data_IF_358465097696
#
_entry.id   IF_358465097696
#
_cell.length_a   1.000
_cell.length_b   1.000
_cell.length_c   1.000
_cell.angle_alpha   90.00
_cell.angle_beta   90.00
_cell.angle_gamma   90.00
#
_symmetry.space_group_name_H-M   'P 1'
#
loop_
_entity.id
_entity.type
_entity.pdbx_description
1 polymer ?
#
# COMPACT_ATOMS: atom_id res chain seq x y z
N UNK A 1 20.41 -7.08 2.33
CA UNK A 1 20.85 -6.59 1.50
C UNK A 1 20.12 -6.64 0.01
N UNK A 2 20.71 -7.15 -0.93
CA UNK A 2 20.20 -7.14 -1.99
C UNK A 2 18.21 -7.53 -1.65
N UNK A 3 18.43 -8.67 -0.87
CA UNK A 3 16.72 -8.85 -1.04
C UNK A 3 16.10 -7.95 -0.73
N UNK A 4 16.17 -6.86 0.69
CA UNK A 4 15.38 -6.32 1.09
C UNK A 4 15.21 -5.56 -0.26
N UNK A 5 15.60 -4.84 -0.90
CA UNK A 5 15.15 -4.07 -1.79
C UNK A 5 14.45 -4.71 -3.06
N UNK A 6 14.81 -6.19 -3.17
CA UNK A 6 14.34 -6.64 -4.04
C UNK A 6 12.79 -6.97 -4.02
N UNK A 7 12.35 -7.77 -2.48
CA UNK A 7 11.41 -7.65 -1.56
C UNK A 7 10.25 -6.60 -1.61
N UNK A 8 11.13 -5.43 -1.42
CA UNK A 8 10.20 -3.76 -1.53
C UNK A 8 9.87 -3.99 -3.14
N UNK A 9 10.68 -3.77 -3.86
CA UNK A 9 10.39 -3.73 -5.05
C UNK A 9 9.01 -4.41 -5.85
N UNK A 10 9.13 -5.67 -5.53
CA UNK A 10 7.88 -6.95 -5.85
C UNK A 10 6.52 -5.94 -4.80
N UNK A 11 6.76 -5.60 -3.62
CA UNK A 11 5.71 -5.02 -2.47
C UNK A 11 4.89 -3.86 -3.33
N UNK A 12 5.56 -3.12 -3.66
CA UNK A 12 5.51 -1.69 -3.97
C UNK A 12 4.47 -2.09 -5.71
N UNK A 13 5.35 -3.45 -6.30
CA UNK A 13 4.45 -3.84 -7.69
C UNK A 13 3.11 -4.09 -7.26
N UNK A 14 3.23 -5.24 -6.33
CA UNK A 14 1.79 -5.86 -6.50
C UNK A 14 1.04 -4.80 -5.42
N UNK A 15 1.30 -3.83 -4.69
CA UNK A 15 0.48 -2.85 -4.02
C UNK A 15 -0.03 -1.90 -5.03
N UNK A 16 0.97 -1.53 -6.19
CA UNK A 16 0.20 -0.71 -7.21
C UNK A 16 -0.96 -1.41 -7.96
N UNK A 17 -1.05 -2.74 -8.72
CA UNK A 17 -1.80 -3.26 -9.12
C UNK A 17 -2.98 -3.78 -8.57
N UNK A 18 -2.56 -3.92 -6.87
CA UNK A 18 -3.98 -4.67 -6.26
C UNK A 18 -4.75 -3.08 -6.53
N UNK A 19 -3.95 -1.67 -5.59
CA UNK A 19 -5.02 -0.84 -5.59
C UNK A 19 -5.64 -0.51 -6.81
N UNK A 20 -4.65 -0.27 -8.05
CA UNK A 20 -5.62 -0.07 -9.47
C UNK A 20 -6.82 -0.74 -9.71
N UNK A 21 -6.77 -1.94 -9.73
CA UNK A 21 -7.41 -3.16 -9.39
C UNK A 21 -8.58 -2.81 -9.01
N UNK A 22 -8.41 -3.05 -7.67
CA UNK A 22 -9.47 -3.16 -6.69
C UNK A 22 -9.75 -2.02 -6.13
N UNK A 23 -9.39 -0.95 -6.77
CA UNK A 23 -10.22 0.13 -6.31
C UNK A 23 -10.97 0.89 -7.55
N UNK A 24 -10.74 0.09 -8.42
CA UNK A 24 -11.73 0.85 -9.98
C UNK A 24 -10.85 1.70 -10.36
N UNK A 25 -9.95 2.46 -10.16
CA UNK A 25 -8.62 3.03 -10.63
C UNK A 25 -8.68 3.17 -12.22
N UNK A 26 -9.94 3.55 -13.02
CA UNK A 26 -9.69 2.80 -14.64
C UNK A 26 -9.40 4.09 -15.35
N UNK A 27 -9.01 5.48 -14.98
CA UNK A 27 -7.56 6.34 -15.33
C UNK A 27 -6.40 6.14 -15.01
N UNK A 28 -6.15 5.57 -14.08
CA UNK A 28 -4.78 5.26 -13.67
C UNK A 28 -3.78 3.94 -13.75
N UNK A 29 -2.86 3.26 -14.05
CA UNK A 29 -2.67 2.54 -14.35
C UNK A 29 -1.35 2.01 -13.42
N UNK A 30 -1.36 1.06 -12.78
CA UNK A 30 -0.33 0.76 -11.90
C UNK A 30 0.81 1.14 -12.08
N UNK A 31 1.69 1.30 -13.16
CA UNK A 31 2.98 1.76 -13.66
C UNK A 31 2.61 3.41 -13.03
N UNK A 32 1.73 4.10 -13.52
CA UNK A 32 1.25 5.78 -12.92
C UNK A 32 1.67 5.94 -11.80
N UNK A 33 1.54 5.40 -10.86
CA UNK A 33 1.31 5.06 -9.25
C UNK A 33 2.78 5.46 -8.55
N UNK A 34 3.26 6.81 -8.40
CA UNK A 34 4.73 6.54 -7.63
C UNK A 34 5.05 6.47 -6.27
N UNK A 35 5.94 5.92 -6.38
CA UNK A 35 6.52 5.19 -5.00
C UNK A 35 6.35 6.08 -3.94
N UNK A 36 6.46 7.91 -4.00
CA UNK A 36 5.72 8.55 -2.82
C UNK A 36 4.97 9.34 -3.19
N UNK A 37 4.37 9.14 -3.97
CA UNK A 37 2.94 10.16 -4.32
C UNK A 37 2.14 9.91 -2.86
N UNK A 38 1.54 11.09 -3.23
CA UNK A 38 0.38 10.91 -1.95
C UNK A 38 -0.98 10.17 -2.57
N UNK A 39 -1.50 9.07 -1.80
CA UNK A 39 -2.34 8.60 -2.40
C UNK A 39 -3.31 9.21 -2.19
N UNK A 40 -3.86 9.82 -0.86
CA UNK A 40 -5.11 10.79 -0.13
C UNK A 40 -4.86 12.03 -0.69
N UNK A 41 -6.36 12.71 -0.72
CA UNK A 41 -6.53 14.24 -1.03
C UNK A 41 -6.20 14.43 -2.21
N UNK A 42 -4.90 15.25 -2.55
CA UNK A 42 -4.31 15.89 -3.85
C UNK A 42 -3.75 14.42 -4.93
N UNK A 43 -3.01 13.83 -4.00
CA UNK A 43 -2.31 13.05 -5.44
C UNK A 43 -3.25 12.29 -5.58
N UNK A 44 -3.65 11.08 -5.59
CA UNK A 44 -4.37 10.16 -6.42
C UNK A 44 -5.65 10.59 -6.35
N UNK A 45 -5.85 11.18 -4.86
CA UNK A 45 -7.44 11.36 -4.76
C UNK A 45 -8.09 10.34 -4.25
N UNK A 46 -7.77 9.71 -3.12
CA UNK A 46 -8.27 8.55 -2.52
C UNK A 46 -9.22 9.06 -1.20
N UNK A 47 -9.96 8.48 -0.59
CA UNK A 47 -10.52 8.76 0.63
C UNK A 47 -10.76 8.00 1.35
N UNK A 48 -11.73 8.05 2.44
CA UNK A 48 -11.35 7.60 3.97
C UNK A 48 -12.73 6.03 3.52
N UNK A 49 -13.34 5.84 2.41
CA UNK A 49 -13.55 5.05 1.83
C UNK A 49 -12.64 3.92 1.37
N UNK A 50 -11.83 4.53 0.85
CA UNK A 50 -10.91 3.71 -0.19
C UNK A 50 -9.70 3.11 0.81
N UNK A 51 -9.67 4.09 2.20
CA UNK A 51 -8.77 3.68 2.77
C UNK A 51 -9.32 2.45 3.95
N UNK A 52 -10.39 2.85 3.67
CA UNK A 52 -10.96 1.19 4.19
C UNK A 52 -10.84 -0.17 3.32
N UNK A 53 -10.93 0.24 2.43
CA UNK A 53 -10.49 -0.71 1.49
C UNK A 53 -9.02 -1.65 1.29
N UNK A 54 -8.27 -0.39 1.39
CA UNK A 54 -6.60 -0.55 1.96
C UNK A 54 -6.33 -1.65 3.34
N UNK A 55 -7.49 -1.01 3.96
CA UNK A 55 -7.24 -2.36 5.11
C UNK A 55 -7.23 -3.66 5.01
N UNK A 56 -8.02 -3.16 4.41
CA UNK A 56 -9.12 -5.00 4.21
C UNK A 56 -8.47 -5.53 3.24
N UNK A 57 -7.79 -5.00 1.99
CA UNK A 57 -7.02 -5.33 1.00
C UNK A 57 -5.66 -6.17 1.60
N UNK A 58 -5.25 -5.16 2.12
CA UNK A 58 -3.55 -6.04 2.94
C UNK A 58 -4.67 -6.99 3.92
N UNK A 59 -5.15 -7.02 4.61
CA UNK A 59 -5.35 -8.17 5.79
C UNK A 59 -5.24 -9.39 4.74
N UNK A 60 -6.37 -8.95 3.42
CA UNK A 60 -6.83 -10.62 2.45
C UNK A 60 -5.32 -10.71 1.94
N UNK A 61 -4.45 -10.13 1.27
CA UNK A 61 -3.80 -10.34 0.63
C UNK A 61 -1.97 -10.70 1.42
N UNK A 62 -1.97 -9.93 2.39
CA UNK A 62 -0.58 -9.90 2.80
C UNK A 62 -0.98 -10.47 4.68
N UNK A 63 -2.11 -10.86 5.10
CA UNK A 63 -2.26 -11.65 5.70
C UNK A 63 -2.11 -9.83 7.28
N UNK A 64 -2.17 -8.82 6.95
CA UNK A 64 -1.76 -7.97 8.03
C UNK A 64 -2.90 -7.27 8.69
N UNK A 65 -2.87 -6.64 9.93
CA UNK A 65 -4.26 -6.24 10.61
C UNK A 65 -3.50 -4.94 11.08
N UNK A 66 -4.12 -3.83 10.45
CA UNK A 66 -4.08 -2.23 11.39
C UNK A 66 -5.23 -2.28 12.13
N UNK A 67 -4.23 -1.62 13.67
CA UNK A 67 -5.39 -1.92 14.52
C UNK A 67 -5.53 -0.60 15.22
N UNK A 68 -5.48 0.24 14.84
CA UNK A 68 -5.64 2.33 15.15
C UNK A 68 -5.08 2.96 14.17
N UNK A 69 -6.40 3.97 13.50
CA UNK A 69 -6.50 4.40 12.35
C UNK A 69 -5.71 5.68 12.29
N UNK A 70 -5.29 5.95 13.43
CA UNK A 70 -4.19 7.11 13.17
C UNK A 70 -3.10 6.84 12.99
N UNK A 71 -2.77 5.49 12.85
CA UNK A 71 -1.62 4.45 12.77
C UNK A 71 -1.83 4.48 10.86
N UNK A 72 -2.94 4.17 10.83
CA UNK A 72 -3.39 3.96 9.47
C UNK A 72 -2.86 5.43 8.27
N UNK A 73 -2.87 6.55 9.10
CA UNK A 73 -2.76 7.56 8.35
C UNK A 73 -1.16 7.47 7.94
N UNK A 74 -0.29 7.22 8.81
CA UNK A 74 1.09 7.63 8.35
C UNK A 74 1.40 6.14 7.40
N UNK A 75 1.11 5.10 7.78
CA UNK A 75 1.11 3.53 6.73
C UNK A 75 0.78 3.75 5.34
N UNK A 76 -0.51 4.86 5.24
CA UNK A 76 -1.03 4.93 3.95
C UNK A 76 -1.01 6.12 2.74
N UNK A 77 0.14 6.69 3.87
CA UNK A 77 0.64 8.17 3.08
C UNK A 77 1.02 8.17 1.58
N UNK A 78 1.84 6.93 1.28
CA UNK A 78 2.38 6.43 0.05
C UNK A 78 2.46 5.11 -0.46
N UNK A 79 2.96 4.52 -1.58
CA UNK A 79 3.33 3.39 -1.62
C UNK A 79 4.16 2.84 -1.18
N UNK A 80 5.31 3.70 -1.10
CA UNK A 80 6.51 3.80 -0.08
C UNK A 80 6.30 2.71 1.55
N UNK A 81 5.50 4.02 2.00
CA UNK A 81 5.35 3.70 3.24
C UNK A 81 4.07 2.70 3.39
N UNK A 82 3.57 2.24 2.52
CA UNK A 82 2.69 1.04 2.82
C UNK A 82 3.62 -0.29 2.95
N UNK A 83 4.59 0.02 1.43
CA UNK A 83 5.68 -1.25 1.42
C UNK A 83 6.53 -1.48 2.64
N UNK A 84 6.87 -0.26 3.49
CA UNK A 84 7.29 -0.56 4.29
C UNK A 84 6.86 -1.51 5.52
N UNK A 85 5.75 -0.88 5.69
CA UNK A 85 5.12 -1.33 6.93
C UNK A 85 4.59 -3.06 6.63
N UNK A 86 4.49 -3.28 5.57
CA UNK A 86 4.26 -4.87 4.90
C UNK A 86 5.77 -5.76 5.19
N UNK A 87 6.90 -4.90 4.89
CA UNK A 87 7.83 -5.87 4.65
C UNK A 87 8.34 -5.58 6.54
N UNK A 88 8.47 -4.88 7.10
CA UNK A 88 8.49 -4.81 8.55
C UNK A 88 8.16 -6.08 9.21
N UNK A 89 6.63 -6.12 8.60
CA UNK A 89 5.52 -6.93 9.61
C UNK A 89 5.80 -8.23 9.04
N UNK A 90 6.46 -8.53 7.96
CA UNK A 90 6.78 -9.85 7.01
C UNK A 90 7.64 -10.41 8.04
N UNK A 91 8.26 -9.99 7.80
CA UNK A 91 10.27 -10.12 8.34
C UNK A 91 10.97 -10.23 9.63
N UNK A 92 9.21 -10.13 10.68
CA UNK A 92 9.61 -10.35 11.79
C UNK A 92 8.50 -11.51 12.55
N UNK A 93 8.47 -12.07 11.38
CA UNK A 93 7.77 -13.69 11.29
C UNK A 93 8.89 -14.33 11.58
N UNK A 94 8.72 -15.89 12.29
CA UNK A 94 10.34 -16.29 12.49
C UNK A 94 9.99 -17.32 11.13
#
# INVERSE_FOLDING_TARGET
>A
MESKELELQKIRKDLKEMIARDLALEDIKPEEIGDDEILFGEGLGLDSLDAVEIVVLLQRNFGLEIKNMDQGKEIFYSINTIANFIYDNKVKEP
#
